data_IF_410623111070
#
_entry.id   IF_410623111070
#
_cell.length_a   1.000
_cell.length_b   1.000
_cell.length_c   1.000
_cell.angle_alpha   90.00
_cell.angle_beta   90.00
_cell.angle_gamma   90.00
#
_symmetry.space_group_name_H-M   'P 1'
#
loop_
_entity.id
_entity.type
_entity.pdbx_description
1 polymer ?
#
# COMPACT_ATOMS: atom_id res chain seq x y z
N UNK A 1 1.53 6.61 10.08
CA UNK A 1 2.33 6.48 9.50
C UNK A 1 3.37 7.12 9.08
N UNK A 2 2.96 8.36 8.80
CA UNK A 2 3.38 9.86 8.29
C UNK A 2 4.31 9.97 9.22
N UNK A 3 3.60 10.97 10.63
CA UNK A 3 3.86 11.36 11.50
C UNK A 3 5.14 10.28 11.89
N UNK A 4 4.86 9.08 12.16
CA UNK A 4 6.13 7.95 12.76
C UNK A 4 7.40 8.29 11.69
N UNK A 5 7.12 8.40 10.59
CA UNK A 5 8.42 8.47 9.81
C UNK A 5 9.45 9.73 10.32
N UNK A 6 8.71 10.51 9.78
CA UNK A 6 8.95 12.18 10.48
C UNK A 6 10.05 12.05 11.59
N UNK A 7 9.00 11.86 12.79
CA UNK A 7 9.51 11.63 13.93
C UNK A 7 10.92 10.30 14.46
N UNK A 8 10.91 9.29 13.25
CA UNK A 8 11.99 8.28 13.04
C UNK A 8 13.17 9.10 12.44
N UNK A 9 13.16 10.10 11.17
CA UNK A 9 14.24 10.52 10.85
C UNK A 9 14.63 11.85 11.77
N UNK A 10 13.66 12.39 12.33
CA UNK A 10 14.10 13.55 13.68
C UNK A 10 14.92 12.66 14.67
N UNK A 11 14.46 11.43 15.26
CA UNK A 11 15.34 10.69 16.02
C UNK A 11 17.11 10.35 15.40
N UNK A 12 16.90 9.89 14.26
CA UNK A 12 18.10 9.16 13.50
C UNK A 12 18.91 11.02 13.71
N UNK A 13 18.55 11.91 12.95
CA UNK A 13 19.50 13.15 13.08
C UNK A 13 20.06 13.36 14.14
N UNK A 14 19.21 13.60 15.27
CA UNK A 14 19.35 13.82 16.69
C UNK A 14 20.58 12.64 17.22
N UNK A 15 20.80 11.60 17.16
CA UNK A 15 21.58 10.43 17.67
C UNK A 15 22.93 10.64 17.01
N UNK A 16 22.62 10.93 15.35
CA UNK A 16 24.17 11.78 14.75
C UNK A 16 24.40 12.15 15.34
N UNK A 17 24.15 13.42 15.70
CA UNK A 17 24.79 14.69 16.51
C UNK A 17 25.00 14.45 17.74
N UNK A 18 24.31 13.36 18.68
CA UNK A 18 24.93 13.48 19.84
C UNK A 18 25.99 12.40 19.48
N UNK A 19 26.09 11.42 19.11
CA UNK A 19 27.36 10.66 18.76
C UNK A 19 28.48 11.42 18.72
N UNK A 20 28.10 12.17 17.60
CA UNK A 20 29.48 13.39 17.86
C UNK A 20 30.03 14.08 18.22
N UNK A 21 28.86 14.70 19.21
CA UNK A 21 29.20 15.78 19.91
C UNK A 21 29.80 14.80 21.81
N UNK A 22 29.05 13.88 21.59
CA UNK A 22 29.44 12.98 22.92
C UNK A 22 30.23 12.26 23.21
N UNK A 23 30.99 11.53 22.11
CA UNK A 23 31.50 10.44 22.30
C UNK A 23 32.69 9.93 23.20
N UNK A 24 32.58 8.67 23.53
CA UNK A 24 33.83 8.59 24.81
C UNK A 24 33.08 9.01 26.29
N UNK A 25 31.65 9.53 26.08
CA UNK A 25 30.98 10.08 28.08
C UNK A 25 29.76 8.64 28.36
N UNK A 26 30.26 8.70 29.76
CA UNK A 26 28.54 7.60 30.11
C UNK A 26 27.28 8.43 30.06
N UNK A 27 27.23 9.38 30.03
CA UNK A 27 26.00 10.48 29.26
C UNK A 27 25.53 9.90 27.96
N UNK A 28 26.34 9.66 26.95
CA UNK A 28 26.18 9.05 25.95
C UNK A 28 25.58 7.30 25.85
N UNK A 29 26.01 7.04 26.51
CA UNK A 29 25.62 5.52 27.26
C UNK A 29 24.15 5.63 27.84
N UNK A 30 24.02 6.53 28.59
CA UNK A 30 22.67 6.97 28.99
C UNK A 30 21.46 7.48 27.88
N UNK A 31 22.13 8.36 27.43
CA UNK A 31 21.08 8.55 26.20
C UNK A 31 20.46 7.92 25.04
N UNK A 32 21.97 7.23 24.93
CA UNK A 32 21.34 5.87 23.96
C UNK A 32 20.79 5.15 24.28
N UNK A 33 20.70 4.48 25.62
CA UNK A 33 19.77 3.42 26.34
C UNK A 33 18.25 4.57 26.21
N UNK A 34 18.16 5.36 26.33
CA UNK A 34 16.79 5.99 26.45
C UNK A 34 16.33 6.15 25.14
N UNK A 35 16.84 6.17 24.03
CA UNK A 35 16.60 6.44 22.96
C UNK A 35 15.42 4.95 22.42
N UNK A 36 16.57 3.38 22.64
CA UNK A 36 16.29 2.48 22.36
C UNK A 36 14.94 2.32 22.54
N UNK A 37 14.32 2.74 24.37
CA UNK A 37 13.40 2.29 25.15
C UNK A 37 12.33 3.55 24.22
N UNK A 38 12.39 4.37 23.50
CA UNK A 38 11.59 5.16 22.59
C UNK A 38 10.91 4.70 21.14
N UNK A 39 11.82 3.79 21.09
CA UNK A 39 11.84 3.13 19.21
C UNK A 39 10.61 2.57 19.73
N UNK A 40 9.69 2.95 18.00
CA UNK A 40 8.61 1.94 17.93
C UNK A 40 8.67 0.78 17.96
N UNK A 41 7.43 -0.33 18.15
CA UNK A 41 8.27 -1.49 18.06
C UNK A 41 6.88 -2.31 17.22
N UNK A 42 7.18 -2.47 17.05
CA UNK A 42 5.56 -3.55 15.83
C UNK A 42 5.09 -2.44 14.73
N UNK A 43 5.57 -1.76 13.80
CA UNK A 43 5.18 -1.18 12.90
C UNK A 43 4.54 -1.98 11.55
N UNK A 44 4.81 -3.26 11.37
CA UNK A 44 4.45 -4.14 10.40
C UNK A 44 2.79 -4.60 10.66
N UNK A 45 2.23 -3.73 9.62
CA UNK A 45 0.74 -4.38 8.87
C UNK A 45 0.97 -5.51 8.35
N UNK A 46 0.96 -6.41 9.06
CA UNK A 46 0.60 -7.97 8.15
C UNK A 46 0.10 -7.98 7.02
N UNK A 47 0.20 -9.10 6.24
CA UNK A 47 -0.38 -9.24 5.25
C UNK A 47 -0.85 -8.31 4.00
N UNK A 48 -0.20 -6.48 4.48
CA UNK A 48 -0.50 -5.69 3.30
C UNK A 48 -0.36 -5.65 2.27
N UNK A 49 1.25 -6.93 1.58
CA UNK A 49 1.41 -7.18 0.56
C UNK A 49 0.58 -8.05 -0.33
N UNK A 50 -0.31 -9.10 0.31
CA UNK A 50 -0.61 -9.59 0.15
C UNK A 50 -2.30 -9.02 -0.56
N UNK A 51 -2.52 -8.66 0.43
CA UNK A 51 -4.10 -7.93 -0.09
C UNK A 51 -3.86 -6.54 -1.15
N UNK A 52 -2.56 -5.91 -1.68
CA UNK A 52 -1.90 -5.41 -2.83
C UNK A 52 -2.38 -6.23 -3.82
N UNK A 53 -1.61 -7.85 -3.71
CA UNK A 53 -1.88 -8.44 -4.64
C UNK A 53 -3.17 -9.20 -4.86
N UNK A 54 -3.84 -9.36 -4.15
CA UNK A 54 -5.05 -9.70 -4.13
C UNK A 54 -5.87 -8.36 -4.76
N UNK A 55 -5.81 -6.98 -4.76
CA UNK A 55 -6.26 -6.17 -4.86
C UNK A 55 -5.87 -5.79 -6.82
N UNK A 56 -4.84 -6.36 -6.94
CA UNK A 56 -4.30 -6.16 -8.71
C UNK A 56 -5.27 -7.20 -9.11
N UNK A 57 -5.65 -8.48 -8.71
CA UNK A 57 -5.94 -9.34 -9.52
C UNK A 57 -7.18 -8.82 -9.63
N UNK A 58 -8.18 -8.54 -8.52
CA UNK A 58 -9.46 -8.27 -8.51
C UNK A 58 -9.64 -7.06 -10.04
N UNK A 59 -8.50 -5.98 -9.75
CA UNK A 59 -8.58 -4.78 -10.52
C UNK A 59 -8.78 -5.49 -12.24
N UNK A 60 -7.76 -6.48 -12.72
CA UNK A 60 -7.38 -6.97 -13.58
C UNK A 60 -8.58 -7.61 -14.02
N UNK A 61 -9.29 -8.61 -13.20
CA UNK A 61 -10.90 -9.24 -13.58
C UNK A 61 -12.26 -8.25 -13.56
N UNK A 62 -12.18 -7.37 -13.16
CA UNK A 62 -12.97 -6.03 -13.30
C UNK A 62 -12.93 -5.55 -14.64
N UNK A 63 -11.60 -5.65 -14.91
CA UNK A 63 -11.05 -4.39 -16.29
C UNK A 63 -11.39 -5.56 -17.42
N UNK A 64 -11.21 -6.66 -17.52
CA UNK A 64 -11.12 -7.85 -18.29
C UNK A 64 -13.17 -7.94 -18.66
N UNK A 65 -14.12 -7.99 -17.61
CA UNK A 65 -15.20 -7.97 -17.39
C UNK A 65 -15.81 -7.02 -18.13
N UNK A 66 -15.42 -5.71 -17.80
CA UNK A 66 -15.67 -3.96 -18.22
C UNK A 66 -15.16 -4.08 -20.51
N UNK A 67 -14.65 -4.68 -20.35
CA UNK A 67 -13.77 -4.42 -21.59
C UNK A 67 -14.95 -5.31 -23.01
N UNK A 68 -15.28 -6.59 -22.13
CA UNK A 68 -16.27 -6.89 -22.75
C UNK A 68 -17.55 -6.48 -23.23
N UNK A 69 -17.85 -5.51 -22.67
CA UNK A 69 -18.99 -4.94 -22.91
C UNK A 69 -18.23 -3.43 -23.88
N UNK A 70 -17.00 -3.00 -24.56
CA UNK A 70 -17.03 -2.17 -25.44
C UNK A 70 -18.14 -2.66 -27.07
N UNK A 71 -18.41 -3.95 -27.26
CA UNK A 71 -18.39 -4.35 -28.24
C UNK A 71 -20.11 -5.14 -27.67
N UNK A 72 -21.01 -4.21 -27.26
CA UNK A 72 -22.25 -4.53 -26.78
C UNK A 72 -23.27 -5.82 -27.68
N UNK A 73 -22.94 -5.26 -29.07
CA UNK A 73 -23.66 -6.26 -30.22
C UNK A 73 -23.22 -7.39 -30.05
N UNK A 74 -21.90 -8.02 -29.86
CA UNK A 74 -21.31 -9.21 -29.64
C UNK A 74 -21.69 -9.94 -28.45
N UNK A 75 -21.82 -9.18 -27.10
CA UNK A 75 -21.54 -9.26 -25.68
C UNK A 75 -23.28 -9.97 -25.87
N UNK A 76 -24.22 -9.24 -26.78
CA UNK A 76 -25.78 -9.68 -26.33
C UNK A 76 -25.85 -10.98 -26.82
N UNK A 77 -25.55 -11.29 -28.40
CA UNK A 77 -25.40 -11.95 -29.27
C UNK A 77 -24.88 -13.41 -28.45
N UNK A 78 -23.51 -13.30 -27.78
CA UNK A 78 -23.17 -14.35 -27.07
C UNK A 78 -24.36 -14.94 -25.87
N UNK A 79 -24.75 -14.18 -25.14
CA UNK A 79 -25.47 -14.11 -23.94
C UNK A 79 -26.97 -15.08 -24.65
N UNK A 80 -27.33 -14.58 -25.65
CA UNK A 80 -28.52 -14.91 -26.63
C UNK A 80 -28.09 -16.33 -26.74
N UNK A 81 -26.64 -16.72 -27.43
CA UNK A 81 -26.32 -18.19 -27.91
C UNK A 81 -26.39 -18.85 -26.69
N UNK A 82 -25.79 -18.78 -25.62
CA UNK A 82 -25.63 -19.41 -24.34
C UNK A 82 -26.83 -19.81 -23.49
N UNK A 83 -28.08 -18.83 -23.31
CA UNK A 83 -29.38 -18.47 -22.93
C UNK A 83 -30.27 -19.51 -23.91
N UNK A 84 -30.29 -19.58 -25.43
CA UNK A 84 -31.09 -19.73 -26.17
C UNK A 84 -31.98 -19.47 -26.67
N UNK A 85 -31.74 -18.34 -26.15
CA UNK A 85 -33.32 -16.85 -26.38
C UNK A 85 -32.64 -16.01 -27.15
N UNK A 86 -33.53 -15.48 -27.85
CA UNK A 86 -33.54 -13.93 -28.72
C UNK A 86 -34.37 -13.16 -28.17
N UNK A 87 -33.34 -11.86 -28.03
CA UNK A 87 -33.97 -10.85 -27.16
C UNK A 87 -35.27 -10.08 -28.70
N UNK A 88 -36.28 -9.66 -28.45
CA UNK A 88 -37.00 -8.95 -29.21
C UNK A 88 -36.10 -7.37 -29.26
N UNK A 89 -36.60 -6.59 -30.62
CA UNK A 89 -35.45 -5.41 -30.11
C UNK A 89 -35.70 -4.22 -29.27
N UNK A 90 -37.13 -4.30 -28.88
CA UNK A 90 -37.27 -3.64 -27.50
C UNK A 90 -36.10 -4.00 -26.53
N UNK A 91 -36.36 -5.27 -25.92
CA UNK A 91 -35.47 -5.97 -24.50
C UNK A 91 -33.47 -5.61 -25.16
N UNK A 92 -33.77 -5.56 -26.72
CA UNK A 92 -32.39 -5.61 -27.33
C UNK A 92 -31.95 -3.77 -26.68
N UNK A 93 -32.99 -2.98 -27.30
CA UNK A 93 -32.49 -1.73 -27.03
C UNK A 93 -31.84 -1.04 -25.26
N UNK A 94 -33.39 -1.77 -24.24
CA UNK A 94 -33.47 -1.69 -23.21
C UNK A 94 -32.02 -2.49 -22.56
N UNK A 95 -31.68 -3.74 -22.80
CA UNK A 95 -30.13 -4.58 -22.90
C UNK A 95 -28.82 -2.98 -22.90
N UNK A 96 -28.84 -2.93 -24.25
CA UNK A 96 -27.43 -2.15 -24.35
C UNK A 96 -27.59 -1.18 -24.18
N UNK A 97 -28.51 -0.36 -22.83
CA UNK A 97 -28.54 0.88 -22.12
C UNK A 97 -27.95 0.31 -21.13
N UNK A 98 -28.19 -0.76 -20.07
CA UNK A 98 -28.28 -0.62 -18.93
C UNK A 98 -26.50 -1.86 -18.74
N UNK A 99 -26.12 -1.96 -20.13
CA UNK A 99 -24.83 -2.58 -20.48
C UNK A 99 -23.83 -1.21 -20.17
N UNK A 100 -24.69 -0.12 -20.83
CA UNK A 100 -23.46 0.76 -21.29
C UNK A 100 -23.43 1.54 -19.91
N UNK A 101 -24.56 1.54 -18.87
CA UNK A 101 -24.60 2.33 -17.90
C UNK A 101 -23.86 1.05 -16.80
N UNK A 102 -23.36 -0.19 -16.78
CA UNK A 102 -22.99 -1.33 -16.29
C UNK A 102 -21.51 -0.85 -16.47
N UNK A 103 -21.19 -0.32 -18.05
CA UNK A 103 -19.80 -0.14 -18.22
C UNK A 103 -19.56 1.30 -17.85
N UNK A 104 -19.88 2.01 -17.55
CA UNK A 104 -19.60 3.54 -17.09
C UNK A 104 -19.49 3.26 -15.46
N UNK A 105 -20.31 2.45 -14.83
CA UNK A 105 -19.92 2.57 -13.26
C UNK A 105 -18.73 1.54 -13.02
N UNK A 106 -18.24 0.26 -13.93
CA UNK A 106 -17.63 -0.31 -14.00
C UNK A 106 -16.16 0.55 -14.03
N UNK A 107 -16.19 1.19 -14.86
CA UNK A 107 -15.18 2.08 -15.21
C UNK A 107 -14.63 3.14 -14.21
N UNK A 108 -15.95 3.65 -13.23
CA UNK A 108 -15.88 4.70 -12.67
C UNK A 108 -15.05 3.77 -10.88
N UNK A 109 -15.58 2.60 -11.04
CA UNK A 109 -15.02 1.77 -9.67
C UNK A 109 -13.54 1.36 -9.78
N UNK A 110 -13.11 1.07 -11.25
CA UNK A 110 -12.06 0.36 -11.59
C UNK A 110 -11.09 1.61 -10.98
N UNK A 111 -11.20 3.29 -12.06
CA UNK A 111 -10.75 4.34 -11.40
C UNK A 111 -10.63 4.19 -9.47
N UNK A 112 -11.94 3.99 -9.09
CA UNK A 112 -11.43 4.18 -7.01
C UNK A 112 -10.96 3.16 -6.56
N UNK A 113 -10.72 1.73 -7.60
CA UNK A 113 -9.64 0.93 -6.89
C UNK A 113 -8.25 0.98 -6.75
N UNK A 114 -7.80 1.39 -7.97
CA UNK A 114 -6.40 2.13 -8.71
C UNK A 114 -6.21 3.20 -7.80
N UNK A 115 -6.79 4.34 -7.34
CA UNK A 115 -6.70 5.15 -6.21
C UNK A 115 -6.51 4.94 -4.89
N UNK A 116 -7.24 3.43 -4.31
CA UNK A 116 -6.90 2.55 -3.54
C UNK A 116 -5.65 1.84 -2.70
N UNK A 117 -5.35 1.31 -4.90
CA UNK A 117 -4.49 0.38 -4.97
C UNK A 117 -2.88 1.52 -4.54
N UNK A 118 -2.90 2.59 -5.26
CA UNK A 118 -1.91 3.14 -4.95
C UNK A 118 -1.89 3.85 -3.43
N UNK A 119 -3.03 4.07 -2.76
CA UNK A 119 -2.91 4.33 -1.28
C UNK A 119 -2.14 3.43 -0.60
N UNK A 120 -2.34 2.16 -0.70
CA UNK A 120 -1.95 0.90 -0.28
C UNK A 120 -0.05 0.35 -0.42
N UNK A 121 -0.12 0.66 -1.63
CA UNK A 121 1.17 0.80 -2.06
C UNK A 121 2.37 1.79 -1.74
N UNK A 122 1.67 2.97 -1.70
CA UNK A 122 1.93 4.00 -0.55
C UNK A 122 2.41 3.74 1.04
N UNK A 123 1.71 3.30 1.91
CA UNK A 123 2.07 2.75 2.93
C UNK A 123 2.30 1.52 3.12
N UNK A 124 2.69 0.42 2.32
CA UNK A 124 3.71 -0.09 2.03
C UNK A 124 5.08 0.49 2.43
N UNK A 125 5.46 0.83 1.18
CA UNK A 125 6.41 1.80 1.09
C UNK A 125 7.01 2.62 2.26
N UNK A 126 5.94 3.30 2.98
CA UNK A 126 6.23 4.14 4.00
C UNK A 126 6.72 2.91 5.06
N UNK A 127 6.00 1.88 5.21
CA UNK A 127 6.28 0.94 6.70
C UNK A 127 7.84 0.30 5.95
N UNK A 128 8.08 0.04 5.02
CA UNK A 128 9.68 -0.38 4.69
C UNK A 128 10.40 0.72 4.93
N UNK A 129 10.31 1.73 4.71
CA UNK A 129 11.35 2.99 4.77
C UNK A 129 11.21 2.94 6.59
N UNK A 130 10.30 2.85 7.19
CA UNK A 130 10.12 3.52 9.06
C UNK A 130 10.75 1.97 9.22
N UNK A 131 10.41 0.52 8.58
CA UNK A 131 11.70 -1.06 9.10
C UNK A 131 13.00 -0.33 8.89
N UNK A 132 13.67 0.05 7.93
CA UNK A 132 14.99 0.33 7.11
C UNK A 132 15.24 1.64 8.50
N UNK A 133 14.92 2.71 8.72
CA UNK A 133 15.42 3.59 9.98
C UNK A 133 15.26 3.29 10.92
N UNK A 134 14.17 2.34 11.07
CA UNK A 134 14.55 1.70 13.29
C UNK A 134 15.81 0.56 12.91
N UNK A 135 15.90 0.00 11.76
CA UNK A 135 16.59 -1.20 11.80
C UNK A 135 18.57 -0.67 12.16
N UNK A 136 18.37 0.89 11.16
CA UNK A 136 19.56 1.73 11.03
C UNK A 136 20.29 2.32 12.37
N UNK A 137 18.58 2.55 13.26
CA UNK A 137 18.92 3.51 14.83
C UNK A 137 19.51 2.37 15.56
N UNK A 138 18.57 1.02 15.18
CA UNK A 138 19.12 0.35 16.93
C UNK A 138 19.93 -0.46 16.21
N UNK A 139 21.14 -0.83 14.97
CA UNK A 139 22.32 -0.80 14.80
C UNK A 139 23.35 0.02 15.60
N UNK A 140 23.10 1.52 15.01
CA UNK A 140 23.85 2.53 15.36
C UNK A 140 24.09 2.86 16.78
N UNK A 141 22.51 2.61 17.62
CA UNK A 141 22.75 2.43 19.15
C UNK A 141 24.01 1.03 19.71
N UNK A 142 23.40 0.35 18.85
CA UNK A 142 24.46 -1.13 19.39
C UNK A 142 25.81 -0.76 19.63
N UNK A 143 26.54 -0.77 18.59
CA UNK A 143 27.31 -0.36 18.38
C UNK A 143 28.22 0.60 19.33
N UNK A 144 27.61 2.01 19.35
CA UNK A 144 28.25 2.79 20.00
C UNK A 144 27.93 2.27 21.98
N UNK A 145 26.84 1.33 22.13
CA UNK A 145 26.63 1.10 23.45
C UNK A 145 28.21 0.07 23.62
N UNK A 146 28.75 -0.77 22.71
CA UNK A 146 29.62 -1.61 22.60
C UNK A 146 30.70 -0.87 22.83
N UNK A 147 30.93 0.51 22.20
CA UNK A 147 32.02 0.78 22.45
C UNK A 147 32.41 1.99 23.60
N UNK A 148 31.32 2.00 24.44
CA UNK A 148 31.22 2.57 25.77
C UNK A 148 31.40 1.65 26.82
N UNK A 149 31.54 0.54 26.48
CA UNK A 149 31.51 -0.93 28.02
C UNK A 149 33.05 -0.77 27.72
N UNK A 150 33.76 -0.45 26.87
CA UNK A 150 35.32 -0.85 27.04
C UNK A 150 36.05 0.25 27.47
#
# INVERSE_FOLDING_TARGET
>A
MRNILDSLTQTQRTIDEQISALQGTLVLSRIIQQQKQKLPTNLNIQGLSKQIADLRVHIFDITQKRNELYDLDNYINKVESEDGKQFTEAERTQVKTLLTERRKMTSDLIKSLNNQLNLAISLELTQLQITQISDQIQSKLEQQSFLGEK
#
